data_IF_077461268728
#
_entry.id   IF_077461268728
#
_cell.length_a   1.000
_cell.length_b   1.000
_cell.length_c   1.000
_cell.angle_alpha   90.00
_cell.angle_beta   90.00
_cell.angle_gamma   90.00
#
_symmetry.space_group_name_H-M   'P 1'
#
loop_
_entity.id
_entity.type
_entity.pdbx_description
1 polymer ?
#
# COMPACT_ATOMS: atom_id res chain seq x y z
N UNK A 1 8.03 -5.64 19.73
CA UNK A 1 8.86 -5.66 18.66
C UNK A 1 7.88 -4.31 17.90
N UNK A 2 8.30 -3.39 18.10
CA UNK A 2 7.77 -2.09 16.79
C UNK A 2 8.35 -1.96 15.90
N UNK A 3 8.06 -2.44 14.85
CA UNK A 3 8.82 -2.18 13.53
C UNK A 3 8.89 -0.83 13.12
N UNK A 4 9.61 -0.06 12.39
CA UNK A 4 9.53 1.57 12.00
C UNK A 4 7.92 1.48 11.49
N UNK A 5 7.06 1.99 11.68
CA UNK A 5 5.46 2.14 11.20
C UNK A 5 5.74 2.63 9.83
N UNK A 6 5.23 2.34 8.85
CA UNK A 6 5.08 2.49 7.66
C UNK A 6 4.97 3.96 7.33
N UNK A 7 5.05 4.90 6.45
CA UNK A 7 5.11 5.99 6.06
C UNK A 7 4.60 6.22 4.75
N UNK A 8 4.09 7.22 4.18
CA UNK A 8 3.56 7.65 2.92
C UNK A 8 4.47 7.65 2.15
N UNK A 9 5.81 8.41 2.36
CA UNK A 9 6.92 7.98 1.24
C UNK A 9 7.16 6.62 0.68
N UNK A 10 7.86 6.11 1.85
CA UNK A 10 7.82 4.46 1.71
C UNK A 10 7.24 3.85 1.48
N UNK A 11 5.89 3.57 1.63
CA UNK A 11 4.73 2.70 0.93
C UNK A 11 4.82 3.17 -0.47
N UNK A 12 4.76 4.27 -0.85
CA UNK A 12 4.98 4.78 -2.53
C UNK A 12 6.39 4.12 -3.27
N UNK A 13 7.41 4.05 -2.17
CA UNK A 13 8.13 3.39 -2.90
C UNK A 13 8.84 2.14 -3.42
N UNK A 14 7.75 1.62 -2.39
CA UNK A 14 7.86 0.49 -2.04
C UNK A 14 6.77 -0.47 -3.10
N UNK A 15 5.16 0.30 -3.13
CA UNK A 15 4.26 0.09 -4.58
C UNK A 15 5.26 -0.06 -5.44
N UNK A 16 5.55 1.02 -5.95
CA UNK A 16 6.22 1.87 -7.45
C UNK A 16 7.82 0.80 -7.46
N UNK A 17 7.99 -0.11 -6.84
CA UNK A 17 9.38 -0.70 -7.11
C UNK A 17 10.39 -0.33 -6.96
N UNK A 18 10.70 1.13 -6.30
CA UNK A 18 11.61 1.93 -6.25
C UNK A 18 12.59 1.84 -5.26
N UNK A 19 11.84 1.32 -4.10
CA UNK A 19 12.81 0.67 -3.13
C UNK A 19 12.67 -0.60 -3.46
N UNK A 20 13.19 -1.63 -3.71
CA UNK A 20 13.30 -2.90 -3.99
C UNK A 20 13.49 -3.66 -2.77
N UNK A 21 12.41 -4.90 -2.90
CA UNK A 21 12.63 -5.68 -1.64
C UNK A 21 12.27 -7.14 -2.19
N UNK A 22 12.39 -8.19 -1.26
CA UNK A 22 11.65 -9.79 -1.80
C UNK A 22 10.87 -10.13 -0.89
N UNK A 23 10.63 -9.33 0.52
CA UNK A 23 9.77 -9.65 1.52
C UNK A 23 7.92 -8.93 0.95
N UNK A 24 7.41 -9.84 0.44
CA UNK A 24 6.01 -10.17 0.06
C UNK A 24 4.97 -9.58 1.04
N UNK A 25 5.23 -9.86 2.20
CA UNK A 25 4.60 -8.88 3.56
C UNK A 25 4.68 -7.53 3.59
N UNK A 26 6.11 -7.10 3.13
CA UNK A 26 5.91 -5.58 3.44
C UNK A 26 5.90 -5.53 1.87
N UNK A 27 5.79 -5.49 0.87
CA UNK A 27 5.08 -5.12 -0.36
C UNK A 27 3.89 -5.18 -0.16
N UNK A 28 2.72 -6.10 0.44
CA UNK A 28 1.70 -6.05 0.99
C UNK A 28 1.42 -5.02 2.02
N UNK A 29 2.05 -4.55 2.85
CA UNK A 29 1.56 -3.47 3.82
C UNK A 29 2.07 -2.36 3.22
N UNK A 30 2.71 -2.28 2.08
CA UNK A 30 2.87 -0.94 1.42
C UNK A 30 1.79 -0.35 0.89
N UNK A 31 0.97 -1.93 -0.09
CA UNK A 31 -0.39 -1.52 -0.47
C UNK A 31 -1.61 -1.28 0.32
N UNK A 32 -1.46 -2.03 1.28
CA UNK A 32 -2.46 -1.57 2.42
C UNK A 32 -2.68 -0.49 2.89
N UNK A 33 -1.28 0.32 3.53
CA UNK A 33 -1.34 1.67 3.76
C UNK A 33 -1.62 2.84 2.38
N UNK A 34 -1.34 2.33 1.67
CA UNK A 34 -2.10 3.54 0.61
C UNK A 34 -3.26 3.41 0.41
N UNK A 35 -3.89 2.12 0.87
CA UNK A 35 -5.41 2.09 0.31
C UNK A 35 -6.16 2.49 1.40
N UNK A 36 -5.23 2.49 2.86
CA UNK A 36 -5.94 2.24 4.31
C UNK A 36 -6.38 4.37 4.26
N UNK A 37 -5.17 4.77 4.19
CA UNK A 37 -4.61 6.63 4.10
C UNK A 37 -5.48 7.03 2.87
N UNK A 38 -5.92 6.37 1.80
CA UNK A 38 -6.43 6.65 0.83
C UNK A 38 -5.93 7.59 -0.02
N UNK A 39 -3.85 7.17 0.37
CA UNK A 39 -2.91 8.27 -0.80
C UNK A 39 -3.01 7.67 -2.43
N UNK A 40 -3.40 6.21 -2.40
CA UNK A 40 -3.40 5.52 -3.63
C UNK A 40 -4.80 6.68 -4.52
N UNK A 41 -6.31 6.43 -3.65
CA UNK A 41 -6.92 7.13 -4.73
C UNK A 41 -6.12 8.35 -5.11
N UNK A 42 -5.99 9.42 -4.48
CA UNK A 42 -5.10 10.74 -4.17
C UNK A 42 -4.44 10.94 -5.34
N UNK A 43 -3.59 9.88 -5.47
CA UNK A 43 -2.16 10.74 -6.41
C UNK A 43 -2.73 9.93 -7.72
N UNK A 44 -3.61 8.71 -7.41
CA UNK A 44 -4.84 8.40 -8.90
C UNK A 44 -3.41 7.72 -9.71
N UNK A 45 -3.73 7.26 -10.95
CA UNK A 45 -3.48 6.88 -12.21
C UNK A 45 -2.85 4.96 -11.90
N UNK A 46 -1.29 4.94 -12.27
CA UNK A 46 -1.45 3.43 -12.38
C UNK A 46 -1.32 3.11 -10.66
N UNK A 47 -0.88 3.46 -9.65
CA UNK A 47 -1.65 3.67 -8.01
C UNK A 47 -2.77 2.93 -7.34
N UNK A 48 -3.45 3.94 -8.22
CA UNK A 48 -4.94 3.73 -7.95
C UNK A 48 -5.34 2.20 -8.50
N UNK A 49 -5.66 2.48 -9.48
CA UNK A 49 -5.99 1.52 -10.44
C UNK A 49 -5.47 -0.13 -9.86
N UNK A 50 -4.25 0.16 -9.39
CA UNK A 50 -3.50 -1.73 -9.13
C UNK A 50 -4.03 -1.42 -8.03
N UNK A 51 -4.23 -0.52 -6.98
CA UNK A 51 -4.71 -1.11 -5.30
C UNK A 51 -5.99 -1.54 -5.39
N UNK A 52 -7.02 -0.75 -6.70
CA UNK A 52 -7.96 -1.74 -6.64
C UNK A 52 -8.59 -2.82 -7.36
N UNK A 53 -7.38 -3.39 -7.95
CA UNK A 53 -6.94 -4.34 -8.46
C UNK A 53 -6.41 -5.52 -7.73
N UNK A 54 -5.68 -5.20 -6.79
CA UNK A 54 -4.99 -6.05 -5.46
C UNK A 54 -6.44 -5.89 -4.54
N UNK A 55 -7.36 -5.43 -3.58
CA UNK A 55 -8.29 -5.35 -3.45
C UNK A 55 -9.33 -6.38 -4.01
N UNK A 56 -9.68 -6.54 -4.96
CA UNK A 56 -10.23 -6.86 -5.75
C UNK A 56 -10.34 -8.56 -5.63
N UNK A 57 -8.56 -8.40 -5.95
CA UNK A 57 -8.37 -10.00 -5.57
C UNK A 57 -7.94 -10.45 -3.85
N UNK A 58 -8.37 -9.52 -3.02
CA UNK A 58 -8.72 -10.04 -2.08
C UNK A 58 -6.68 -10.33 -1.37
N UNK A 59 -5.85 -9.19 -1.99
CA UNK A 59 -4.21 -9.23 -1.42
C UNK A 59 -4.66 -8.32 -0.33
N UNK A 60 -5.46 -7.05 -0.37
CA UNK A 60 -4.97 -6.29 0.28
C UNK A 60 -6.81 -6.57 0.74
N UNK A 61 -7.50 -5.77 2.15
CA UNK A 61 -8.31 -5.70 3.08
C UNK A 61 -8.81 -4.44 2.54
N UNK A 62 -10.24 -4.57 2.88
CA UNK A 62 -11.15 -3.07 2.88
C UNK A 62 -10.51 -2.32 3.95
N UNK A 63 -10.92 -0.96 3.56
CA UNK A 63 -10.26 0.10 4.26
C UNK A 63 -10.52 0.03 5.62
N UNK A 64 -9.47 -0.25 6.58
CA UNK A 64 -9.59 0.02 7.84
C UNK A 64 -9.97 1.91 8.34
N UNK A 65 -11.14 2.09 8.36
CA UNK A 65 -10.85 3.40 9.72
C UNK A 65 -10.53 3.03 10.89
N UNK A 66 -9.49 4.10 10.78
CA UNK A 66 -8.87 4.31 12.42
C UNK A 66 -9.61 5.39 12.78
N UNK A 67 -10.45 4.99 13.69
CA UNK A 67 -11.22 6.17 14.89
C UNK A 67 -10.47 6.47 15.89
#
# INVERSE_FOLDING_TARGET
>A
MTGPRMDNFRAVMIAEGVEETDDRNLIRAAWQHLHDTGLAEHIGGWLRDECRRLLAFGVIAERRTIH
#
